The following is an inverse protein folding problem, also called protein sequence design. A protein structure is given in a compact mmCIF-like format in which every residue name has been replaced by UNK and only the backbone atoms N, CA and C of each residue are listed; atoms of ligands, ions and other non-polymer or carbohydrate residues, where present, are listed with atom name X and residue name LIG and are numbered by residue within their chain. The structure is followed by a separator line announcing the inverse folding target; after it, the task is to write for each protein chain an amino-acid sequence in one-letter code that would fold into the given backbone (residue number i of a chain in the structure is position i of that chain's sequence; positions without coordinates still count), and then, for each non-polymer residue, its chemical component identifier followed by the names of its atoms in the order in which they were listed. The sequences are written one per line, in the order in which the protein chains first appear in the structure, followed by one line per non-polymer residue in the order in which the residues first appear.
data_IF_485106669985
#
_entry.id   IF_485106669985
#
_cell.length_a   1.000
_cell.length_b   1.000
_cell.length_c   1.000
_cell.angle_alpha   90.00
_cell.angle_beta   90.00
_cell.angle_gamma   90.00
#
_symmetry.space_group_name_H-M   'P 1'
#
loop_
_entity.id
_entity.type
_entity.pdbx_description
1 polymer ?
#
# COMPACT_ATOMS: atom_id res chain seq x y z
N UNK A 1 -14.09 -13.16 11.88
CA UNK A 1 -13.12 -12.04 11.23
C UNK A 1 -12.45 -11.74 12.60
N UNK A 2 -10.83 -11.31 12.20
CA UNK A 2 -9.80 -10.55 13.11
C UNK A 2 -10.21 -9.34 13.23
N UNK A 3 -10.44 -8.55 13.76
CA UNK A 3 -10.64 -7.45 14.78
C UNK A 3 -9.95 -6.49 14.22
N UNK A 4 -10.13 -5.41 14.11
CA UNK A 4 -9.53 -4.04 13.42
C UNK A 4 -8.91 -3.58 14.61
N UNK A 5 -7.21 -3.56 14.41
CA UNK A 5 -6.72 -3.06 15.44
C UNK A 5 -5.97 -1.55 15.56
N UNK A 6 -5.42 -1.17 15.80
CA UNK A 6 -4.23 0.27 15.93
C UNK A 6 -3.22 0.00 16.63
N UNK A 7 -2.30 0.89 16.57
CA UNK A 7 -0.93 1.28 17.01
C UNK A 7 -0.55 2.57 16.62
N UNK A 8 0.06 3.02 17.94
CA UNK A 8 0.79 4.30 17.27
C UNK A 8 2.03 4.62 17.41
N UNK A 9 2.70 4.97 16.42
CA UNK A 9 4.69 4.86 16.04
C UNK A 9 5.09 6.25 16.75
N UNK A 10 6.28 5.90 16.98
CA UNK A 10 7.11 6.52 17.86
C UNK A 10 6.86 8.38 16.65
N UNK A 11 6.53 8.26 15.54
CA UNK A 11 6.68 9.30 14.78
C UNK A 11 5.13 9.92 14.95
N UNK A 12 4.34 9.25 15.66
CA UNK A 12 3.03 9.87 15.66
C UNK A 12 1.83 9.28 14.69
N UNK A 13 1.87 8.40 13.77
CA UNK A 13 1.65 7.59 12.75
C UNK A 13 0.31 6.74 13.32
N UNK A 14 -0.88 6.63 13.54
CA UNK A 14 -1.92 5.59 13.49
C UNK A 14 -1.71 4.60 12.85
N UNK A 15 -1.48 3.09 12.84
CA UNK A 15 -1.11 2.13 11.76
C UNK A 15 -2.53 1.51 12.15
N UNK A 16 -3.47 1.25 11.20
CA UNK A 16 -4.67 0.53 11.34
C UNK A 16 -4.23 -1.21 10.85
N UNK A 17 -4.43 -2.20 11.73
CA UNK A 17 -3.79 -3.50 10.65
C UNK A 17 -4.88 -4.60 10.93
N UNK A 18 -4.86 -5.93 10.58
CA UNK A 18 -5.46 -6.82 11.13
C UNK A 18 -4.82 -8.17 11.13
N UNK A 19 -4.52 -8.89 12.65
CA UNK A 19 -3.77 -10.19 13.05
C UNK A 19 -4.88 -11.25 13.31
N UNK A 20 -4.25 -11.98 12.45
CA UNK A 20 -5.14 -13.51 12.95
C UNK A 20 -4.28 -14.14 13.97
N UNK A 21 -3.30 -13.40 14.79
CA UNK A 21 -3.43 -13.69 16.57
C UNK A 21 -2.81 -14.97 16.81
N UNK A 22 -2.10 -15.69 15.97
CA UNK A 22 -1.21 -16.84 16.36
C UNK A 22 0.42 -16.92 16.72
N UNK A 23 1.01 -16.53 18.03
CA UNK A 23 1.83 -15.56 18.44
C UNK A 23 3.05 -16.65 18.07
N UNK A 24 2.65 -17.75 18.08
CA UNK A 24 3.70 -19.06 18.32
C UNK A 24 3.88 -19.54 16.64
N UNK A 25 3.67 -18.81 15.56
CA UNK A 25 3.25 -19.28 14.48
C UNK A 25 4.14 -18.27 13.76
N UNK A 26 5.15 -18.86 12.28
CA UNK A 26 5.82 -17.29 11.65
C UNK A 26 4.92 -16.53 10.59
N UNK A 27 5.44 -15.53 10.94
CA UNK A 27 4.94 -14.35 10.55
C UNK A 27 5.05 -14.16 9.04
N UNK A 28 3.77 -13.40 8.56
CA UNK A 28 3.84 -13.38 7.30
C UNK A 28 3.04 -11.39 7.04
N UNK A 29 3.92 -10.67 7.06
CA UNK A 29 3.45 -9.12 6.53
C UNK A 29 3.01 -8.87 5.22
N UNK A 30 1.57 -8.51 5.09
CA UNK A 30 1.46 -8.19 3.70
C UNK A 30 1.47 -6.44 2.99
N UNK A 31 2.14 -5.94 3.05
CA UNK A 31 2.54 -4.72 2.50
C UNK A 31 1.69 -4.12 1.58
N UNK A 32 0.68 -3.47 1.09
CA UNK A 32 0.29 -2.98 0.38
C UNK A 32 0.67 -1.63 -0.53
N UNK A 33 -0.28 -1.48 -1.94
CA UNK A 33 0.49 -0.53 -2.76
C UNK A 33 -0.04 0.73 -2.66
N UNK A 34 0.48 1.48 -3.17
CA UNK A 34 -0.04 3.07 -3.53
C UNK A 34 -1.32 3.30 -3.45
N UNK A 35 -1.89 3.81 -1.98
CA UNK A 35 -3.37 4.29 -2.05
C UNK A 35 -4.35 3.23 -2.02
N UNK A 36 -3.92 1.54 -1.88
CA UNK A 36 -4.63 0.83 -1.47
C UNK A 36 -4.85 0.20 -0.39
N UNK A 37 -5.39 -0.09 0.41
CA UNK A 37 -5.86 -0.38 2.02
C UNK A 37 -5.78 -2.16 2.13
N UNK A 38 -5.41 -2.15 3.06
CA UNK A 38 -5.54 -3.66 3.53
C UNK A 38 -6.59 -4.68 3.04
N UNK A 39 -7.85 -4.14 2.46
CA UNK A 39 -8.55 -4.86 1.97
C UNK A 39 -8.60 -5.19 0.57
N UNK A 40 -7.69 -5.05 0.01
CA UNK A 40 -7.51 -5.08 -1.24
C UNK A 40 -6.41 -6.42 -1.43
N UNK A 41 -5.84 -6.78 -0.51
CA UNK A 41 -5.31 -8.58 -0.36
C UNK A 41 -6.37 -9.42 -0.15
N UNK A 42 -6.66 -10.29 -1.19
CA UNK A 42 -7.95 -10.96 -1.08
C UNK A 42 -7.93 -12.01 0.03
N UNK A 43 -8.89 -12.27 0.26
CA UNK A 43 -9.25 -12.46 1.35
C UNK A 43 -8.95 -14.68 1.59
N UNK A 44 -9.00 -14.98 -0.40
CA UNK A 44 -8.74 -16.36 -0.04
C UNK A 44 -7.34 -16.79 0.15
N UNK A 45 -6.34 -15.23 -0.36
CA UNK A 45 -5.28 -15.52 -0.42
C UNK A 45 -4.56 -15.34 1.40
N UNK A 46 -5.72 -14.10 2.06
CA UNK A 46 -5.31 -14.00 3.67
C UNK A 46 -5.53 -15.19 4.25
N UNK A 47 -6.57 -15.74 4.23
CA UNK A 47 -7.56 -17.26 4.86
C UNK A 47 -6.50 -18.40 4.25
N UNK A 48 -6.16 -18.27 2.92
CA UNK A 48 -5.28 -19.24 2.97
C UNK A 48 -3.93 -19.55 3.31
N UNK A 49 -3.18 -18.44 3.61
CA UNK A 49 -1.63 -18.65 4.78
C UNK A 49 -1.95 -19.16 5.84
N UNK A 50 -2.91 -18.79 6.43
CA UNK A 50 -3.65 -18.52 7.76
C UNK A 50 -3.52 -20.30 7.93
N UNK A 51 -4.64 -20.94 7.09
CA UNK A 51 -4.57 -22.12 6.46
C UNK A 51 -3.53 -23.01 6.64
N UNK A 52 -2.46 -22.45 6.42
CA UNK A 52 -1.09 -23.14 6.28
C UNK A 52 -0.12 -22.64 7.11
N UNK A 53 -0.72 -22.28 8.24
CA UNK A 53 0.09 -21.73 9.71
C UNK A 53 0.63 -20.85 10.11
N UNK A 54 0.46 -19.86 9.39
CA UNK A 54 1.14 -19.08 9.54
C UNK A 54 0.49 -17.61 9.98
N UNK A 55 1.03 -16.97 10.89
CA UNK A 55 0.14 -15.65 11.35
C UNK A 55 0.53 -14.34 10.56
N UNK A 56 -0.53 -13.83 9.84
CA UNK A 56 -0.84 -13.38 9.05
C UNK A 56 -1.07 -11.52 9.49
N UNK A 57 -0.43 -11.05 8.82
CA UNK A 57 -0.86 -9.66 9.09
C UNK A 57 -0.86 -8.72 8.31
N UNK A 58 -1.98 -7.69 8.03
CA UNK A 58 -2.00 -7.12 6.79
C UNK A 58 -2.45 -5.42 7.40
N UNK A 59 -2.18 -4.78 6.80
CA UNK A 59 -2.47 -3.11 7.45
C UNK A 59 -2.63 -2.08 6.22
N UNK A 60 -2.62 -0.96 6.77
CA UNK A 60 -3.51 0.66 5.76
C UNK A 60 -1.81 1.29 5.89
N UNK A 61 -1.18 1.22 4.94
CA UNK A 61 -0.44 2.50 5.03
C UNK A 61 -0.68 3.42 5.74
N UNK A 62 0.04 4.62 5.84
CA UNK A 62 0.16 6.03 5.79
C UNK A 62 -0.82 6.58 5.26
N UNK A 63 -1.70 7.10 5.24
CA UNK A 63 -2.64 8.10 4.16
C UNK A 63 -3.51 6.99 3.24
N UNK A 64 -3.59 5.80 3.65
CA UNK A 64 -3.82 4.32 3.13
C UNK A 64 -5.36 4.29 4.01
N UNK A 65 -6.63 4.23 3.87
CA UNK A 65 -7.81 3.49 4.68
C UNK A 65 -7.51 4.17 5.84
N UNK A 66 -7.70 3.77 7.37
CA UNK A 66 -8.26 3.93 8.71
C UNK A 66 -6.53 4.14 9.43
N UNK A 67 -5.78 4.18 8.69
CA UNK A 67 -4.37 4.75 8.94
C UNK A 67 -4.42 6.09 9.12
N UNK A 68 -3.49 6.66 9.46
CA UNK A 68 -3.42 8.32 9.43
C UNK A 68 -3.25 9.12 8.42
N UNK A 69 -4.07 9.81 8.21
CA UNK A 69 -4.21 10.47 6.92
C UNK A 69 -3.54 12.00 7.66
N UNK A 70 -2.66 12.64 6.27
CA UNK A 70 -1.40 13.85 6.02
C UNK A 70 -1.86 14.53 5.30
N UNK A 71 -2.75 15.31 4.96
CA UNK A 71 -3.80 16.09 4.62
C UNK A 71 -3.87 17.28 4.40
N UNK A 72 -2.84 17.38 6.17
CA UNK A 72 -2.68 18.58 5.99
C UNK A 72 -1.21 19.21 5.39
N UNK A 73 -0.58 18.62 4.91
CA UNK A 73 0.32 18.70 4.15
C UNK A 73 0.02 19.06 2.43
N UNK A 74 -1.43 18.75 2.41
CA UNK A 74 -1.86 18.90 1.10
C UNK A 74 -1.09 17.92 -0.13
N UNK A 75 -1.66 18.14 -0.97
CA UNK A 75 -1.20 17.38 -2.56
C UNK A 75 0.61 17.67 -3.02
N UNK A 76 1.30 16.90 -3.04
CA UNK A 76 2.61 16.95 -3.62
C UNK A 76 2.53 18.19 -4.86
N UNK A 77 3.03 19.07 -5.30
CA UNK A 77 3.36 19.78 -6.74
C UNK A 77 4.53 18.67 -7.30
N UNK A 78 3.77 17.95 -8.34
CA UNK A 78 4.62 16.69 -8.43
C UNK A 78 5.58 17.60 -9.76
N UNK A 79 4.87 18.59 -10.36
CA UNK A 79 5.87 19.30 -11.76
C UNK A 79 7.06 20.15 -10.68
N UNK A 80 6.83 20.08 -9.54
CA UNK A 80 7.99 20.99 -8.36
C UNK A 80 8.94 20.36 -7.96
N UNK A 81 8.48 19.16 -7.62
CA UNK A 81 9.51 17.26 -7.48
C UNK A 81 9.89 17.46 -8.79
N UNK A 82 9.78 17.22 -9.58
CA UNK A 82 10.62 17.14 -11.06
C UNK A 82 11.35 18.01 -11.29
N UNK A 83 11.27 19.43 -11.09
CA UNK A 83 11.86 20.79 -11.41
C UNK A 83 13.17 20.34 -10.22
N UNK A 84 12.43 20.12 -9.27
CA UNK A 84 13.92 20.01 -8.13
C UNK A 84 14.78 19.02 -8.60
N UNK A 85 14.84 17.86 -9.15
CA UNK A 85 15.76 16.94 -9.40
C UNK A 85 16.74 17.94 -10.00
N UNK A 86 16.81 18.79 -11.05
CA UNK A 86 17.41 19.75 -12.25
C UNK A 86 18.29 21.00 -11.76
N UNK A 87 16.97 21.57 -10.52
CA UNK A 87 17.46 23.00 -10.06
C UNK A 87 17.56 22.67 -8.40
N UNK A 88 18.28 23.64 -7.71
CA UNK A 88 18.33 23.48 -5.70
C UNK A 88 16.86 24.20 -5.81
N UNK A 89 15.53 23.52 -6.14
CA UNK A 89 14.74 23.67 -5.22
C UNK A 89 13.86 22.81 -4.21
N UNK A 90 13.95 23.56 -3.04
CA UNK A 90 13.34 22.40 -1.82
C UNK A 90 12.24 22.20 -2.13
N UNK A 91 11.56 21.36 -2.41
CA UNK A 91 10.54 20.40 -2.22
C UNK A 91 9.88 19.91 -0.85
N UNK A 92 9.31 20.27 -0.13
CA UNK A 92 8.72 19.82 0.68
C UNK A 92 8.34 18.41 0.74
N UNK A 93 8.59 17.11 1.34
CA UNK A 93 7.86 15.53 0.57
C UNK A 93 7.69 15.47 2.31
N UNK A 94 6.73 15.15 2.42
CA UNK A 94 5.81 14.97 4.27
C UNK A 94 6.24 13.94 4.38
N UNK A 95 6.75 12.65 3.51
CA UNK A 95 6.84 11.69 4.11
C UNK A 95 8.06 11.06 2.67
N UNK A 96 8.51 9.72 3.38
CA UNK A 96 9.20 9.33 1.93
C UNK A 96 9.50 7.73 2.09
N UNK A 97 9.44 6.75 1.01
CA UNK A 97 9.22 4.73 1.54
C UNK A 97 10.52 4.67 2.53
N UNK A 98 11.47 5.07 2.86
CA UNK A 98 12.19 4.84 4.38
C UNK A 98 11.16 5.34 5.99
N UNK A 99 10.29 6.10 5.73
CA UNK A 99 9.31 6.67 6.98
C UNK A 99 8.20 5.49 6.82
N UNK A 100 7.83 4.76 5.71
CA UNK A 100 6.93 3.93 5.26
C UNK A 100 7.49 2.40 5.77
N UNK A 101 9.19 2.11 5.61
CA UNK A 101 9.07 1.00 6.25
C UNK A 101 9.88 1.07 7.33
N UNK A 102 10.13 2.40 8.35
CA UNK A 102 9.94 2.73 9.78
C UNK A 102 8.20 1.92 9.87
N UNK A 103 7.22 2.18 9.39
CA UNK A 103 6.38 2.38 10.21
C UNK A 103 5.60 0.77 10.09
N UNK A 104 6.46 0.07 9.29
CA UNK A 104 6.62 -1.52 9.29
C UNK A 104 7.48 -2.09 10.35
N UNK A 105 8.72 -1.67 10.71
CA UNK A 105 9.55 -2.23 11.63
C UNK A 105 8.95 -1.39 13.34
N UNK A 106 8.42 -0.51 13.42
CA UNK A 106 7.34 -0.18 14.56
C UNK A 106 6.29 -0.97 15.02
N UNK A 107 5.46 -1.26 13.45
CA UNK A 107 4.59 -2.29 14.12
C UNK A 107 4.94 -3.59 14.37
N UNK A 108 5.89 -4.28 13.32
CA UNK A 108 6.63 -5.46 13.99
C UNK A 108 6.97 -5.68 15.96
N UNK A 109 7.71 -4.48 16.05
CA UNK A 109 8.41 -3.84 16.90
C UNK A 109 6.78 -3.92 18.29
N UNK A 110 5.79 -3.14 18.44
CA UNK A 110 4.61 -3.34 18.62
C UNK A 110 4.05 -4.65 19.25
N UNK A 111 3.95 -5.27 18.23
CA UNK A 111 3.40 -6.83 18.42
C UNK A 111 4.34 -7.68 18.49
N UNK A 112 5.84 -7.58 18.73
CA UNK A 112 6.84 -7.99 19.39
C UNK A 112 7.35 -9.37 18.51
N UNK A 113 7.48 -8.97 17.27
CA UNK A 113 7.86 -9.47 16.43
C UNK A 113 9.20 -9.26 15.47
N UNK A 114 9.76 -10.77 15.82
CA UNK A 114 11.51 -10.30 15.99
C UNK A 114 11.90 -10.43 14.18
N UNK A 115 10.86 -11.36 13.99
CA UNK A 115 11.17 -11.66 12.40
C UNK A 115 10.00 -11.96 11.74
N UNK A 116 9.92 -11.79 10.19
CA UNK A 116 9.05 -11.87 9.48
C UNK A 116 9.02 -12.21 7.91
N UNK A 117 8.37 -13.08 7.17
CA UNK A 117 8.61 -12.85 5.71
C UNK A 117 7.53 -11.98 5.48
N UNK A 118 8.01 -10.92 4.25
CA UNK A 118 7.25 -9.69 3.59
C UNK A 118 6.87 -9.93 2.72
N UNK A 119 6.06 -9.71 2.31
CA UNK A 119 5.21 -9.93 1.11
C UNK A 119 4.54 -7.94 0.75
N UNK A 120 5.05 -7.85 -0.18
CA UNK A 120 4.33 -6.23 -0.73
C UNK A 120 4.41 -6.65 -2.21
N UNK A 121 3.05 -5.48 -2.59
CA UNK A 121 2.95 -5.56 -3.73
C UNK A 121 3.11 -3.68 -3.91
N UNK A 122 2.88 -4.08 -5.87
CA UNK A 122 3.99 -2.38 -6.40
C UNK A 122 4.71 -1.66 -5.25
N UNK A 123 3.99 -0.58 -4.85
CA UNK A 123 4.74 0.54 -3.70
C UNK A 123 5.21 -0.17 -2.52
N UNK A 124 4.48 -1.32 -2.24
CA UNK A 124 4.62 -2.54 -0.74
C UNK A 124 5.92 -3.16 -1.39
N UNK A 125 6.47 -3.52 -2.41
CA UNK A 125 7.04 -4.08 -2.72
C UNK A 125 8.33 -3.63 -2.46
N UNK A 126 8.34 -1.83 -2.53
CA UNK A 126 9.89 -1.19 -2.64
C UNK A 126 10.02 -0.97 -1.19
N UNK A 127 8.85 -0.95 -0.27
CA UNK A 127 8.79 -0.40 1.35
C UNK A 127 9.94 -2.40 1.83
N UNK A 128 9.25 -2.94 1.17
CA UNK A 128 9.71 -4.70 1.68
C UNK A 128 10.99 -4.42 1.21
N UNK A 129 11.55 -4.24 0.28
CA UNK A 129 12.72 -3.78 -0.38
C UNK A 129 14.10 -3.37 0.50
N UNK A 130 13.31 -2.41 0.89
CA UNK A 130 13.60 -1.24 1.60
C UNK A 130 14.33 -1.70 3.28
N UNK A 131 13.01 -2.18 3.79
CA UNK A 131 13.38 -3.57 5.06
C UNK A 131 14.74 -4.39 5.06
N UNK A 132 14.01 -5.14 3.71
CA UNK A 132 15.17 -6.23 3.51
C UNK A 132 16.78 -6.10 3.46
N UNK A 133 16.92 -4.62 2.91
CA UNK A 133 18.08 -4.05 2.65
C UNK A 133 18.83 -3.68 3.61
N UNK A 134 18.05 -2.89 4.56
CA UNK A 134 18.66 -1.93 5.95
C UNK A 134 18.68 -2.59 7.19
N UNK A 135 17.44 -3.79 7.16
CA UNK A 135 17.07 -4.92 8.47
C UNK A 135 17.55 -6.10 8.28
N UNK A 136 18.11 -6.59 7.72
CA UNK A 136 18.30 -7.65 7.05
C UNK A 136 17.98 -8.92 8.35
N UNK A 137 18.11 -8.77 9.78
CA UNK A 137 18.58 -9.61 10.86
C UNK A 137 17.12 -9.66 11.00
N UNK A 138 15.95 -8.93 10.50
CA UNK A 138 13.98 -8.90 11.05
C UNK A 138 13.25 -9.31 9.78
N UNK A 139 14.29 -9.61 8.11
CA UNK A 139 13.59 -10.36 7.21
C UNK A 139 13.74 -11.74 6.87
N UNK A 140 12.89 -12.86 7.25
CA UNK A 140 12.94 -14.27 6.79
C UNK A 140 12.90 -14.43 5.56
N UNK A 141 12.13 -13.70 4.78
CA UNK A 141 11.91 -13.97 3.09
C UNK A 141 11.44 -12.31 2.52
N UNK A 142 11.64 -12.51 1.40
CA UNK A 142 11.07 -11.50 0.43
C UNK A 142 10.37 -11.72 -0.51
N UNK A 143 8.67 -11.54 -0.46
CA UNK A 143 8.42 -11.56 -1.85
C UNK A 143 7.90 -10.47 -2.40
N UNK A 144 8.33 -9.66 -4.02
CA UNK A 144 7.80 -8.60 -4.71
C UNK A 144 6.71 -8.84 -5.73
N UNK A 145 5.93 -8.38 -5.43
CA UNK A 145 4.88 -8.46 -6.80
C UNK A 145 4.65 -7.27 -7.46
N UNK A 146 4.92 -7.32 -8.75
CA UNK A 146 4.43 -6.39 -9.52
C UNK A 146 5.34 -4.89 -9.27
N UNK A 147 6.40 -5.17 -9.07
CA UNK A 147 7.26 -4.20 -8.43
C UNK A 147 8.55 -4.01 -8.90
N UNK A 148 9.49 -2.64 -8.21
CA UNK A 148 10.84 -2.56 -9.07
C UNK A 148 11.70 -2.25 -7.73
N UNK A 149 12.48 -1.98 -8.25
CA UNK A 149 13.87 -1.38 -7.08
C UNK A 149 13.65 0.61 -6.99
N UNK A 150 12.30 0.78 -7.77
CA UNK A 150 12.44 2.67 -7.62
C UNK A 150 13.73 2.86 -8.73
N UNK A 151 14.57 2.15 -9.13
CA UNK A 151 15.57 2.83 -10.45
C UNK A 151 14.53 3.65 -11.47
N UNK A 152 14.83 4.84 -11.75
CA UNK A 152 13.95 5.76 -12.64
C UNK A 152 13.75 5.40 -14.12
N UNK A 153 14.15 4.61 -14.53
CA UNK A 153 14.07 3.91 -15.79
C UNK A 153 12.52 3.73 -16.12
N UNK A 154 11.56 4.84 -15.90
CA UNK A 154 10.28 4.60 -16.57
C UNK A 154 9.93 3.72 -18.50
N UNK A 155 9.73 2.51 -18.42
CA UNK A 155 8.96 2.19 -19.46
C UNK A 155 8.38 2.55 -20.35
N UNK A 156 8.45 2.84 -21.35
CA UNK A 156 7.21 3.28 -22.50
C UNK A 156 5.94 2.75 -21.86
N UNK A 157 5.50 1.66 -21.70
CA UNK A 157 4.14 1.15 -21.15
C UNK A 157 4.49 1.68 -19.50
N UNK A 158 5.63 2.05 -18.78
CA UNK A 158 4.37 2.50 -17.59
C UNK A 158 4.47 3.76 -18.06
N UNK A 159 4.89 4.95 -19.05
CA UNK A 159 4.13 6.30 -18.80
C UNK A 159 3.07 5.81 -19.63
N UNK A 160 2.72 5.31 -20.64
CA UNK A 160 1.08 4.81 -21.16
C UNK A 160 0.47 4.80 -19.90
N UNK A 161 0.36 3.78 -19.38
CA UNK A 161 -0.28 3.44 -18.05
C UNK A 161 -0.39 4.29 -17.09
N UNK A 162 0.65 5.75 -16.70
CA UNK A 162 0.78 6.73 -16.01
C UNK A 162 -0.57 7.70 -16.73
N UNK A 163 -0.12 7.87 -17.80
CA UNK A 163 -1.00 9.05 -18.98
C UNK A 163 -2.69 8.31 -18.18
N UNK A 164 -2.69 6.43 -19.12
CA UNK A 164 -4.41 6.68 -18.45
C UNK A 164 -4.70 6.86 -17.40
N UNK A 165 -3.90 6.66 -16.50
CA UNK A 165 -4.48 6.78 -15.07
C UNK A 165 -4.94 8.01 -14.44
N UNK A 166 -3.86 9.11 -15.19
CA UNK A 166 -4.33 10.63 -15.05
C UNK A 166 -5.43 10.88 -15.55
N UNK A 167 -5.56 10.31 -16.77
CA UNK A 167 -7.06 10.51 -17.55
C UNK A 167 -8.13 10.46 -17.22
N UNK A 168 -8.29 9.28 -16.34
CA UNK A 168 -9.25 8.48 -15.90
C UNK A 168 -9.74 9.07 -14.26
N UNK A 169 -8.79 9.61 -13.78
CA UNK A 169 -9.07 10.20 -12.50
C UNK A 169 -10.40 11.00 -12.64
N UNK A 170 -11.07 11.24 -11.97
CA UNK A 170 -12.38 11.71 -11.80
C UNK A 170 -12.32 13.23 -11.15
N UNK A 171 -12.20 14.23 -11.96
CA UNK A 171 -12.27 16.23 -11.57
C UNK A 171 -13.32 15.94 -10.07
N UNK A 172 -14.16 15.70 -9.50
CA UNK A 172 -14.54 15.52 -8.56
C UNK A 172 -14.95 14.00 -8.11
N UNK A 173 -14.59 13.68 -6.74
CA UNK A 173 -14.73 12.59 -5.97
C UNK A 173 -16.27 12.77 -5.28
N UNK A 174 -17.11 12.08 -5.82
CA UNK A 174 -18.34 11.13 -5.52
C UNK A 174 -18.04 9.94 -4.93
N UNK A 175 -18.93 9.47 -4.23
CA UNK A 175 -18.65 7.65 -3.51
C UNK A 175 -19.06 6.88 -5.12
N UNK A 176 -19.68 7.27 -5.98
CA UNK A 176 -19.76 6.66 -7.17
C UNK A 176 -18.53 6.33 -8.03
N UNK A 177 -17.88 7.92 -8.20
CA UNK A 177 -17.31 7.76 -9.26
C UNK A 177 -16.12 7.37 -8.64
N UNK A 178 -15.87 7.38 -7.31
CA UNK A 178 -14.26 6.66 -6.86
C UNK A 178 -14.41 5.42 -6.68
N UNK A 179 -15.80 4.87 -6.53
CA UNK A 179 -15.93 3.35 -6.98
C UNK A 179 -15.66 2.64 -8.09
N UNK A 180 -16.34 3.94 -9.22
CA UNK A 180 -16.18 3.32 -10.77
C UNK A 180 -14.67 3.23 -10.86
N UNK A 181 -13.92 4.79 -10.76
CA UNK A 181 -12.11 4.69 -10.50
C UNK A 181 -11.68 3.73 -10.22
N UNK A 182 -11.83 3.15 -8.65
CA UNK A 182 -11.11 2.13 -8.43
C UNK A 182 -11.31 0.82 -9.52
N UNK A 183 -12.82 0.56 -10.14
CA UNK A 183 -12.73 -0.21 -10.77
C UNK A 183 -12.09 -0.27 -12.09
N UNK A 184 -11.77 0.61 -12.79
CA UNK A 184 -11.02 0.89 -13.85
C UNK A 184 -9.71 0.60 -14.14
N UNK A 185 -9.15 1.49 -12.93
CA UNK A 185 -7.54 0.90 -12.42
C UNK A 185 -7.55 -0.78 -12.32
N UNK A 186 -8.48 -1.29 -11.39
CA UNK A 186 -8.02 -2.25 -11.64
C UNK A 186 -8.08 -3.43 -12.29
N UNK A 187 -8.99 -2.71 -13.69
CA UNK A 187 -8.84 -3.40 -15.27
C UNK A 187 -7.69 -3.13 -15.90
N UNK A 188 -7.24 -1.83 -15.49
CA UNK A 188 -6.22 -1.10 -16.08
C UNK A 188 -5.06 -1.89 -15.87
N UNK A 189 -4.65 -2.10 -14.57
CA UNK A 189 -3.38 -3.04 -14.17
C UNK A 189 -3.50 -4.50 -14.05
N UNK A 190 -4.74 -4.90 -14.57
CA UNK A 190 -5.30 -6.48 -14.30
C UNK A 190 -4.29 -7.08 -15.69
N UNK A 191 -4.13 -8.34 -15.15
CA UNK A 191 -3.63 -9.08 -16.31
C UNK A 191 -4.89 -9.51 -17.60
N UNK A 192 -5.07 -9.29 -19.08
CA UNK A 192 -5.78 -10.04 -19.63
C UNK A 192 -5.79 -11.17 -19.90
N UNK A 193 -4.40 -12.18 -19.50
CA UNK A 193 -4.81 -13.24 -19.25
C UNK A 193 -5.58 -13.91 -18.30
N UNK A 194 -5.98 -13.17 -17.12
CA UNK A 194 -6.82 -13.76 -16.01
C UNK A 194 -7.71 -12.78 -15.58
N UNK A 195 -9.02 -12.39 -16.51
CA UNK A 195 -10.03 -11.34 -16.42
C UNK A 195 -10.61 -11.24 -14.99
N UNK A 196 -10.42 -10.35 -14.39
CA UNK A 196 -11.42 -9.78 -13.09
C UNK A 196 -13.00 -10.53 -13.46
N UNK A 197 -13.84 -10.76 -12.24
CA UNK A 197 -15.64 -10.89 -12.59
C UNK A 197 -15.85 -9.33 -12.14
N UNK A 198 -16.34 -8.52 -12.77
CA UNK A 198 -16.81 -7.43 -12.62
C UNK A 198 -17.41 -7.24 -11.16
N UNK A 199 -18.45 -8.38 -11.28
CA UNK A 199 -19.20 -8.14 -9.80
C UNK A 199 -17.51 -8.24 -8.38
N UNK A 200 -17.21 -8.61 -8.77
CA UNK A 200 -16.22 -8.83 -7.62
C UNK A 200 -15.56 -8.11 -7.36
N UNK A 201 -15.06 -7.00 -8.46
CA UNK A 201 -14.10 -5.94 -8.53
C UNK A 201 -15.17 -4.35 -7.82
N UNK A 202 -16.66 -4.60 -8.28
CA UNK A 202 -17.55 -3.68 -7.73
C UNK A 202 -17.83 -4.03 -6.42
N UNK A 203 -17.94 -4.74 -5.52
CA UNK A 203 -18.02 -5.65 -4.25
C UNK A 203 -16.72 -4.61 -3.67
N UNK A 204 -15.60 -5.34 -4.30
CA UNK A 204 -14.34 -4.80 -3.32
C UNK A 204 -14.13 -3.42 -3.30
N UNK A 205 -14.42 -3.11 -4.61
CA UNK A 205 -14.13 -1.14 -4.68
C UNK A 205 -15.09 -0.41 -3.53
N UNK A 206 -16.53 -0.86 -3.89
CA UNK A 206 -17.52 -0.39 -2.85
C UNK A 206 -16.93 -0.43 -1.50
N UNK A 207 -16.26 -1.86 -0.89
CA UNK A 207 -15.96 -1.57 0.59
C UNK A 207 -15.37 -1.26 0.73
N UNK A 208 -14.27 -1.17 -0.10
CA UNK A 208 -12.89 0.08 0.58
C UNK A 208 -13.25 1.86 -0.05
N UNK A 209 -13.91 2.18 -0.48
CA UNK A 209 -15.04 3.84 -0.02
C UNK A 209 -15.63 3.73 0.72
N UNK A 210 -16.26 2.81 1.00
CA UNK A 210 -17.44 2.63 2.34
C UNK A 210 -16.60 2.63 3.48
N UNK A 211 -15.34 2.15 3.43
CA UNK A 211 -14.14 1.78 4.49
C UNK A 211 -13.93 2.98 4.88
N UNK A 212 -13.41 3.38 3.89
CA UNK A 212 -12.37 4.80 3.92
C UNK A 212 -11.97 5.20 2.71
N UNK A 213 -11.87 6.31 1.90
CA UNK A 213 -11.51 6.93 1.06
C UNK A 213 -10.87 8.24 1.31
N UNK A 214 -9.70 8.31 0.78
CA UNK A 214 -8.52 8.82 0.74
C UNK A 214 -8.52 9.68 -0.49
N UNK A 215 -8.66 10.74 -1.23
CA UNK A 215 -9.04 10.98 -2.73
C UNK A 215 -7.51 11.99 -2.46
N UNK A 216 -7.30 12.22 -1.59
CA UNK A 216 -5.38 13.00 -1.61
C UNK A 216 -4.52 11.97 -1.79
N UNK A 217 -4.38 10.68 -1.01
CA UNK A 217 -3.54 9.46 -0.80
C UNK A 217 -3.06 9.31 -2.57
N UNK A 218 -4.22 9.52 -2.95
CA UNK A 218 -3.28 9.42 -4.65
C UNK A 218 -2.09 10.06 -5.37
N UNK A 219 -2.34 11.06 -4.91
CA UNK A 219 -1.92 12.65 -5.08
C UNK A 219 -0.10 12.15 -5.27
N UNK A 220 0.27 11.36 -4.07
CA UNK A 220 1.22 11.29 -3.70
C UNK A 220 2.28 10.47 -5.00
#
# INVERSE_FOLDING_TARGET
MSSMLTIKTHSGITINYQDTGNKTAPVIILIMGLGAQLTVWPDELYLGLVAKGFRVIRFDNRDAGLSSQLDQFGSPNLFKIWLSKRLPIKTHIPYTLDDMANDVLELMAALKIKKAHLVGASMGGMIAQLIAAKNKKKVLSLTSIMSSSGKPKLSASSLKLFLQLAKHRPRQFSRDSAIHYNIKLNQLIGSPAYPQNEQSLRKQATLGVDRAHNPQAVSY
#
